data_IF_615357213885
#
_entry.id   IF_615357213885
#
_cell.length_a   1.000
_cell.length_b   1.000
_cell.length_c   1.000
_cell.angle_alpha   90.00
_cell.angle_beta   90.00
_cell.angle_gamma   90.00
#
_symmetry.space_group_name_H-M   'P 1'
#
loop_
_entity.id
_entity.type
_entity.pdbx_description
1 polymer ?
#
# COMPACT_ATOMS: atom_id res chain seq x y z
N UNK A 1 -44.84 50.77 0.82
CA UNK A 1 -45.74 50.16 0.00
C UNK A 1 -44.84 49.34 -1.10
N UNK A 2 -44.01 50.34 -2.04
CA UNK A 2 -43.24 49.86 -2.32
C UNK A 2 -42.35 48.79 -2.52
N UNK A 3 -41.33 48.83 -1.78
CA UNK A 3 -40.05 47.63 -1.29
C UNK A 3 -40.85 46.44 -0.65
N UNK A 4 -41.94 47.16 -0.11
CA UNK A 4 -42.46 45.47 0.68
C UNK A 4 -43.37 44.67 -0.45
N UNK A 5 -43.81 45.39 -1.44
CA UNK A 5 -44.34 44.10 -2.83
C UNK A 5 -42.97 44.15 -3.75
N UNK A 6 -41.98 44.56 -3.81
CA UNK A 6 -40.62 43.85 -4.57
C UNK A 6 -40.32 42.56 -3.84
N UNK A 7 -39.97 42.30 -2.18
CA UNK A 7 -39.48 41.95 -1.14
C UNK A 7 -40.60 40.21 -1.46
N UNK A 8 -42.06 40.74 -1.31
CA UNK A 8 -42.91 39.39 -1.37
C UNK A 8 -42.86 38.94 -2.82
N UNK A 9 -42.50 39.56 -3.70
CA UNK A 9 -42.25 38.49 -5.27
C UNK A 9 -41.32 38.24 -5.27
N UNK A 10 -40.26 38.30 -4.66
CA UNK A 10 -38.60 38.22 -4.60
C UNK A 10 -39.07 36.46 -3.69
N UNK A 11 -39.37 36.62 -2.96
CA UNK A 11 -39.89 35.63 -1.95
C UNK A 11 -40.80 34.23 -2.42
N UNK A 12 -41.98 34.90 -3.40
CA UNK A 12 -42.69 34.04 -4.11
C UNK A 12 -41.90 33.65 -5.25
N UNK A 13 -41.05 34.32 -6.01
CA UNK A 13 -40.30 33.48 -7.21
C UNK A 13 -39.05 32.78 -6.69
N UNK A 14 -38.47 32.72 -5.21
CA UNK A 14 -37.51 31.80 -4.65
C UNK A 14 -38.56 30.43 -4.52
N UNK A 15 -39.53 30.82 -3.93
CA UNK A 15 -40.30 29.50 -3.15
C UNK A 15 -40.52 28.90 -4.73
N UNK A 16 -41.40 29.05 -5.51
CA UNK A 16 -41.48 28.62 -6.95
C UNK A 16 -40.24 28.18 -7.86
N UNK A 17 -39.23 28.91 -8.10
CA UNK A 17 -38.15 27.66 -8.42
C UNK A 17 -37.90 26.65 -7.39
N UNK A 18 -38.03 27.22 -5.88
CA UNK A 18 -37.53 26.08 -5.10
C UNK A 18 -37.82 24.59 -5.20
N UNK A 19 -39.41 24.79 -5.05
CA UNK A 19 -40.21 23.75 -5.64
C UNK A 19 -40.50 23.20 -7.04
N UNK A 20 -39.58 24.42 -8.20
CA UNK A 20 -39.72 23.22 -9.32
C UNK A 20 -38.45 22.67 -9.33
N UNK A 21 -37.46 22.93 -8.83
CA UNK A 21 -35.93 22.20 -7.97
C UNK A 21 -36.27 20.36 -7.25
N UNK A 22 -37.44 20.65 -6.66
CA UNK A 22 -37.53 19.60 -5.97
C UNK A 22 -38.23 18.84 -7.03
N UNK A 23 -39.07 18.66 -8.04
CA UNK A 23 -39.49 18.02 -8.72
C UNK A 23 -38.59 17.64 -10.47
N UNK A 24 -37.54 18.33 -10.24
CA UNK A 24 -36.73 17.73 -11.69
C UNK A 24 -35.86 17.14 -11.11
N UNK A 25 -35.43 17.06 -9.63
CA UNK A 25 -34.39 16.38 -9.25
C UNK A 25 -34.27 14.81 -10.10
N UNK A 26 -33.05 14.45 -9.99
CA UNK A 26 -32.78 12.92 -11.02
C UNK A 26 -32.88 12.31 -9.89
N UNK A 27 -33.08 10.89 -10.22
CA UNK A 27 -33.84 9.54 -9.30
C UNK A 27 -31.89 9.09 -9.16
N UNK A 28 -32.05 8.54 -7.51
CA UNK A 28 -31.00 7.25 -7.34
C UNK A 28 -31.39 6.41 -7.78
N UNK A 29 -30.79 5.43 -8.75
CA UNK A 29 -30.76 4.52 -9.23
C UNK A 29 -31.06 3.53 -8.27
N UNK A 30 -32.18 2.22 -7.85
CA UNK A 30 -32.07 1.30 -6.99
C UNK A 30 -32.09 0.34 -7.48
N UNK A 31 -31.96 -1.06 -6.78
CA UNK A 31 -32.05 -2.15 -7.61
C UNK A 31 -31.96 -3.82 -6.20
N UNK A 32 -32.98 -4.34 -6.55
CA UNK A 32 -32.38 -5.58 -5.43
C UNK A 32 -31.30 -5.99 -5.67
N UNK A 33 -30.48 -6.43 -4.30
CA UNK A 33 -29.09 -7.34 -4.14
C UNK A 33 -29.08 -8.35 -5.15
N UNK A 34 -28.41 -8.10 -6.06
CA UNK A 34 -27.60 -9.36 -6.78
C UNK A 34 -26.94 -10.59 -6.15
N UNK A 35 -26.19 -10.21 -5.35
CA UNK A 35 -25.41 -11.09 -4.66
C UNK A 35 -24.32 -10.08 -3.53
N UNK A 36 -25.57 -10.10 -2.29
CA UNK A 36 -24.84 -9.40 -0.95
C UNK A 36 -23.69 -10.19 -0.64
N UNK A 37 -23.15 -9.23 0.30
CA UNK A 37 -21.95 -9.64 1.14
C UNK A 37 -22.68 -10.79 2.20
N UNK A 38 -22.15 -11.65 2.47
CA UNK A 38 -22.73 -13.09 3.38
C UNK A 38 -21.45 -12.51 4.59
N UNK A 39 -22.40 -11.96 5.63
CA UNK A 39 -21.80 -12.05 6.93
C UNK A 39 -22.26 -12.16 8.26
N UNK A 40 -21.84 -12.32 9.54
CA UNK A 40 -22.78 -13.00 10.57
C UNK A 40 -23.88 -11.29 10.81
N UNK A 41 -24.61 -11.53 11.67
CA UNK A 41 -25.29 -11.05 12.00
C UNK A 41 -25.27 -9.98 12.62
N UNK A 42 -24.05 -9.50 13.36
CA UNK A 42 -23.57 -8.70 14.34
C UNK A 42 -22.88 -8.03 13.40
N UNK A 43 -22.10 -8.03 12.73
CA UNK A 43 -21.07 -7.42 11.49
C UNK A 43 -22.03 -6.89 10.52
N UNK A 44 -23.17 -7.76 10.30
CA UNK A 44 -24.35 -7.24 9.14
C UNK A 44 -24.84 -5.95 9.65
N UNK A 45 -25.36 -6.26 10.77
CA UNK A 45 -25.55 -4.61 11.40
C UNK A 45 -24.84 -3.59 11.43
N UNK A 46 -23.93 -3.28 11.52
CA UNK A 46 -22.51 -2.49 11.77
C UNK A 46 -22.93 -1.89 10.59
N UNK A 47 -22.80 -2.83 9.37
CA UNK A 47 -22.95 -2.57 8.25
C UNK A 47 -23.71 -1.71 7.48
N UNK A 48 -25.08 -2.38 8.25
CA UNK A 48 -26.38 -1.84 7.81
C UNK A 48 -26.57 -0.44 8.21
N UNK A 49 -26.06 0.06 9.32
CA UNK A 49 -26.48 1.05 10.22
C UNK A 49 -25.76 2.31 9.17
N UNK A 50 -24.41 1.97 9.52
CA UNK A 50 -23.62 2.97 9.15
C UNK A 50 -22.88 2.94 7.61
N UNK A 51 -23.27 1.83 6.57
CA UNK A 51 -22.65 1.82 5.70
C UNK A 51 -23.37 1.86 4.47
N UNK A 52 -24.66 1.06 4.69
CA UNK A 52 -25.57 1.01 3.47
C UNK A 52 -25.83 2.27 2.88
N UNK A 53 -26.78 3.20 3.42
CA UNK A 53 -26.54 4.33 3.44
C UNK A 53 -26.40 4.63 1.44
N UNK A 54 -25.09 4.33 1.71
CA UNK A 54 -24.41 5.20 0.66
C UNK A 54 -23.84 3.55 -0.31
N UNK A 55 -23.57 2.71 0.38
CA UNK A 55 -22.75 1.37 -0.53
C UNK A 55 -23.91 -0.01 -0.45
N UNK A 56 -24.96 0.48 -0.90
CA UNK A 56 -25.79 -0.59 -1.49
C UNK A 56 -26.49 0.10 -2.33
N UNK A 57 -27.30 -1.13 -3.12
CA UNK A 57 -28.18 -0.63 -4.01
C UNK A 57 -29.68 -0.12 -3.50
N UNK A 58 -29.50 -0.38 -2.08
CA UNK A 58 -31.16 0.20 -1.08
C UNK A 58 -31.06 1.81 -1.05
N UNK A 59 -32.27 1.88 -1.09
CA UNK A 59 -32.75 3.20 -1.06
C UNK A 59 -32.84 3.63 0.41
N UNK A 60 -32.09 4.18 1.55
CA UNK A 60 -32.00 4.16 2.57
C UNK A 60 -31.34 6.32 2.69
N UNK A 61 -32.65 6.93 2.61
CA UNK A 61 -32.41 8.33 2.39
C UNK A 61 -33.62 9.36 3.93
N UNK A 62 -32.88 9.71 4.75
CA UNK A 62 -33.63 10.52 5.33
C UNK A 62 -34.32 11.28 4.50
N UNK A 63 -35.46 12.01 5.06
CA UNK A 63 -36.44 13.07 4.27
C UNK A 63 -35.60 14.23 3.71
N UNK A 64 -34.59 14.62 5.08
CA UNK A 64 -33.87 15.93 4.72
C UNK A 64 -32.72 15.69 3.41
N UNK A 65 -32.25 15.02 3.60
CA UNK A 65 -31.51 14.32 2.14
C UNK A 65 -31.83 14.18 0.79
N UNK A 66 -33.25 14.58 0.82
CA UNK A 66 -34.07 14.67 -0.52
C UNK A 66 -34.18 15.69 -1.05
N UNK A 67 -34.19 17.11 0.21
CA UNK A 67 -34.12 18.42 -0.63
C UNK A 67 -32.65 18.83 -1.01
N UNK A 68 -33.74 19.23 -2.15
CA UNK A 68 -32.81 20.05 -3.25
C UNK A 68 -32.34 21.35 -2.70
N UNK A 69 -30.74 21.68 -2.24
CA UNK A 69 -29.88 21.76 -3.31
C UNK A 69 -29.04 20.38 -2.64
N UNK A 70 -29.23 20.31 -1.40
CA UNK A 70 -28.38 18.89 -1.02
C UNK A 70 -28.48 17.89 -1.23
N UNK A 71 -30.01 17.27 -1.66
CA UNK A 71 -29.85 16.08 -2.49
C UNK A 71 -28.85 15.93 -3.58
N UNK A 72 -28.29 16.91 -4.29
CA UNK A 72 -27.54 16.71 -5.24
C UNK A 72 -25.81 15.98 -4.94
N UNK A 73 -25.64 16.45 -3.92
CA UNK A 73 -24.33 16.12 -3.28
C UNK A 73 -24.72 14.95 -2.90
N UNK A 74 -25.90 14.34 -1.78
CA UNK A 74 -26.21 12.75 -1.07
C UNK A 74 -26.09 12.17 -2.50
N UNK A 75 -26.78 12.56 -3.72
CA UNK A 75 -27.07 11.80 -5.19
C UNK A 75 -25.22 11.48 -5.28
N UNK A 76 -24.76 12.73 -5.70
CA UNK A 76 -23.29 12.76 -6.03
C UNK A 76 -22.66 11.18 -5.24
N UNK A 77 -22.14 11.57 -3.88
CA UNK A 77 -21.85 11.05 -3.12
C UNK A 77 -22.01 9.34 -3.21
N UNK A 78 -23.59 8.88 -3.10
CA UNK A 78 -23.68 7.62 -3.22
C UNK A 78 -23.48 7.04 -4.40
N UNK A 79 -23.23 7.69 -5.91
CA UNK A 79 -23.14 7.11 -6.83
C UNK A 79 -21.74 7.24 -6.97
N UNK A 80 -21.01 7.72 -6.35
CA UNK A 80 -19.36 7.14 -6.54
C UNK A 80 -19.16 6.13 -5.13
N UNK A 81 -20.00 6.22 -4.55
CA UNK A 81 -19.63 5.26 -3.41
C UNK A 81 -19.50 3.98 -3.55
N UNK A 82 -20.81 3.42 -4.66
CA UNK A 82 -21.13 2.54 -5.25
C UNK A 82 -20.16 1.97 -6.58
N UNK A 83 -19.44 2.96 -6.91
CA UNK A 83 -18.51 2.80 -8.05
C UNK A 83 -17.37 1.72 -7.27
N UNK A 84 -16.75 2.34 -6.10
CA UNK A 84 -15.94 1.87 -5.07
C UNK A 84 -16.35 0.75 -4.57
N UNK A 85 -17.49 1.12 -3.57
CA UNK A 85 -17.77 -0.33 -2.48
C UNK A 85 -19.18 -0.67 -2.67
N UNK A 86 -19.73 -1.67 -3.01
CA UNK A 86 -21.56 -2.15 -3.09
C UNK A 86 -21.51 -3.40 -2.43
N UNK A 87 -21.86 -3.13 -1.45
CA UNK A 87 -22.38 -4.34 -0.96
C UNK A 87 -23.59 -5.37 -1.13
N UNK A 88 -24.41 -4.32 -2.28
CA UNK A 88 -25.29 -5.52 -2.74
C UNK A 88 -25.00 -6.45 -3.95
N UNK A 89 -23.10 -5.88 -4.25
CA UNK A 89 -23.10 -6.88 -5.31
C UNK A 89 -21.92 -7.36 -4.63
N UNK A 90 -21.02 -7.38 -3.67
CA UNK A 90 -20.21 -7.71 -3.19
C UNK A 90 -19.37 -9.12 -3.38
N UNK A 91 -20.58 -9.73 -2.98
CA UNK A 91 -20.72 -11.18 -2.57
C UNK A 91 -20.58 -12.03 -3.91
N UNK A 92 -20.54 -11.91 -5.03
CA UNK A 92 -19.93 -12.00 -6.07
C UNK A 92 -18.50 -12.09 -6.71
N UNK A 93 -17.93 -11.17 -5.68
CA UNK A 93 -16.34 -11.48 -5.74
C UNK A 93 -15.54 -12.41 -5.08
N UNK A 94 -14.41 -13.05 -5.27
CA UNK A 94 -13.96 -14.10 -4.54
C UNK A 94 -13.74 -13.67 -3.24
N UNK A 95 -14.09 -14.81 -2.23
CA UNK A 95 -13.74 -14.27 -1.02
C UNK A 95 -12.42 -13.87 -0.26
N UNK A 96 -11.18 -14.06 -0.98
CA UNK A 96 -10.40 -13.07 -0.62
C UNK A 96 -10.54 -11.66 -0.88
N UNK A 97 -10.82 -11.43 -2.20
CA UNK A 97 -11.27 -9.90 -2.64
C UNK A 97 -12.28 -9.42 -2.07
N UNK A 98 -13.25 -10.54 -1.30
CA UNK A 98 -14.63 -9.36 -0.48
C UNK A 98 -13.88 -9.08 0.71
N UNK A 99 -12.58 -10.23 1.32
CA UNK A 99 -11.54 -9.76 2.52
C UNK A 99 -11.22 -8.44 2.43
N UNK A 100 -10.21 -8.78 1.27
CA UNK A 100 -9.69 -7.22 1.20
C UNK A 100 -10.48 -6.06 0.89
N UNK A 101 -11.59 -5.92 0.56
CA UNK A 101 -12.30 -4.34 0.73
C UNK A 101 -12.62 -4.01 1.96
N UNK A 102 -12.82 -5.34 2.44
CA UNK A 102 -13.52 -4.91 4.34
C UNK A 102 -12.40 -4.45 4.97
N UNK A 103 -11.29 -4.87 4.53
CA UNK A 103 -9.75 -4.57 5.39
C UNK A 103 -9.60 -2.88 4.86
N UNK A 104 -10.23 -2.72 3.32
CA UNK A 104 -10.26 -1.37 2.91
C UNK A 104 -10.87 -0.49 4.17
N UNK A 105 -12.30 -1.18 3.97
CA UNK A 105 -13.36 -0.02 4.50
C UNK A 105 -13.21 0.02 6.09
N UNK A 106 -12.47 -1.01 7.10
CA UNK A 106 -11.85 -0.57 8.08
C UNK A 106 -10.79 0.09 8.29
N UNK A 107 -9.60 0.18 7.35
CA UNK A 107 -8.56 1.43 7.27
C UNK A 107 -9.44 2.79 7.05
N UNK A 108 -10.42 3.15 6.29
CA UNK A 108 -10.90 4.23 5.93
C UNK A 108 -12.04 5.00 7.13
N UNK A 109 -12.34 3.85 7.95
CA UNK A 109 -13.08 4.22 8.99
C UNK A 109 -12.16 4.25 10.45
N UNK A 110 -10.75 3.49 10.81
CA UNK A 110 -10.01 4.11 11.59
C UNK A 110 -9.15 5.68 11.10
N UNK A 111 -9.01 5.85 9.63
CA UNK A 111 -8.46 7.07 9.66
C UNK A 111 -9.13 8.33 9.50
N UNK A 112 -10.64 8.11 9.58
CA UNK A 112 -11.52 8.93 9.71
C UNK A 112 -12.27 9.41 8.57
N UNK A 113 -11.60 8.97 7.24
CA UNK A 113 -12.38 8.97 6.10
C UNK A 113 -13.62 8.57 5.75
N UNK A 114 -14.50 7.57 6.42
CA UNK A 114 -15.43 6.74 6.57
C UNK A 114 -16.35 6.30 7.76
N UNK A 115 -17.52 6.65 8.04
CA UNK A 115 -18.43 7.88 7.64
C UNK A 115 -17.93 9.22 7.00
N UNK A 116 -18.38 9.73 5.99
CA UNK A 116 -17.97 10.90 5.35
C UNK A 116 -18.34 11.94 6.63
N UNK A 117 -16.84 12.65 6.94
CA UNK A 117 -17.32 14.19 8.04
C UNK A 117 -18.65 14.92 8.01
N UNK A 118 -19.14 14.99 6.74
CA UNK A 118 -20.26 16.36 6.72
C UNK A 118 -21.37 15.37 6.73
N UNK A 119 -21.61 13.96 6.25
CA UNK A 119 -22.28 13.18 6.56
C UNK A 119 -23.11 13.04 7.53
N UNK A 120 -22.03 12.87 8.91
CA UNK A 120 -22.01 11.97 10.29
C UNK A 120 -22.58 13.40 11.07
N UNK A 121 -22.18 14.60 10.13
CA UNK A 121 -23.02 16.26 10.83
C UNK A 121 -24.64 15.89 10.56
N UNK A 122 -24.77 15.55 9.86
CA UNK A 122 -25.89 15.14 9.80
C UNK A 122 -27.17 14.01 10.36
N UNK A 123 -26.37 12.60 10.03
CA UNK A 123 -26.31 11.63 10.56
C UNK A 123 -25.28 11.16 11.73
N UNK A 124 -25.40 11.39 13.06
CA UNK A 124 -24.77 11.19 13.86
C UNK A 124 -24.64 9.34 14.47
N UNK A 125 -26.14 9.20 14.58
CA UNK A 125 -26.38 7.80 14.32
C UNK A 125 -25.58 6.69 13.73
N UNK A 126 -25.11 7.18 12.63
CA UNK A 126 -24.10 6.73 11.22
C UNK A 126 -22.65 6.62 11.84
N UNK A 127 -22.21 7.21 12.95
CA UNK A 127 -20.89 7.35 13.61
C UNK A 127 -20.55 5.46 13.91
N UNK A 128 -19.89 5.14 13.19
CA UNK A 128 -19.21 3.99 13.41
C UNK A 128 -18.32 4.47 15.47
N UNK A 129 -18.57 3.65 16.24
CA UNK A 129 -18.17 3.66 16.99
C UNK A 129 -17.03 2.65 17.83
N UNK A 130 -15.84 3.42 18.24
CA UNK A 130 -14.84 2.59 18.80
C UNK A 130 -15.31 0.86 18.67
N UNK A 131 -15.94 0.41 19.40
CA UNK A 131 -16.60 -0.88 20.28
C UNK A 131 -16.87 -1.35 18.62
N UNK A 132 -17.87 -1.02 18.14
CA UNK A 132 -18.02 -1.39 16.29
C UNK A 132 -16.82 -1.54 15.38
N UNK A 133 -16.27 -0.60 15.55
CA UNK A 133 -14.29 -0.61 14.86
C UNK A 133 -13.93 -1.92 15.36
N UNK A 134 -13.76 -1.94 16.40
CA UNK A 134 -13.07 -3.10 17.44
C UNK A 134 -14.20 -4.89 16.66
N UNK A 135 -15.01 -4.73 17.10
CA UNK A 135 -15.82 -6.34 16.22
C UNK A 135 -15.36 -6.34 14.88
N UNK A 136 -15.17 -5.14 13.94
CA UNK A 136 -14.84 -5.47 12.76
C UNK A 136 -13.92 -6.07 12.38
N UNK A 137 -12.74 -5.10 13.00
CA UNK A 137 -11.29 -5.71 13.19
C UNK A 137 -11.15 -6.97 13.95
N UNK A 138 -12.16 -7.29 14.74
CA UNK A 138 -11.94 -8.66 15.35
C UNK A 138 -12.46 -10.00 14.18
N UNK A 139 -13.82 -9.41 13.34
CA UNK A 139 -14.05 -10.57 12.23
C UNK A 139 -13.12 -10.73 11.49
N UNK A 140 -11.87 -9.90 10.78
CA UNK A 140 -11.00 -9.98 9.79
C UNK A 140 -9.67 -10.19 10.25
N UNK A 141 -9.89 -10.25 11.94
CA UNK A 141 -8.72 -11.27 12.15
C UNK A 141 -9.37 -12.79 12.55
N UNK A 142 -8.78 -13.95 13.00
CA UNK A 142 -7.27 -13.58 12.62
C UNK A 142 -6.49 -13.52 11.71
N UNK A 143 -5.01 -13.01 11.28
CA UNK A 143 -4.51 -13.39 9.78
C UNK A 143 -3.67 -14.92 10.52
N UNK A 144 -4.77 -15.42 9.84
CA UNK A 144 -3.62 -17.04 9.65
C UNK A 144 -3.19 -16.87 8.33
N UNK A 145 -1.68 -17.18 8.16
CA UNK A 145 -1.73 -17.72 6.78
C UNK A 145 -2.31 -18.76 5.96
N UNK A 146 -2.53 -18.17 4.75
CA UNK A 146 -3.51 -18.36 3.41
C UNK A 146 -3.20 -19.83 3.89
N UNK A 147 -4.37 -20.72 3.71
CA UNK A 147 -4.53 -22.64 3.41
C UNK A 147 -4.24 -22.21 2.43
N UNK A 148 -3.48 -23.28 2.13
CA UNK A 148 -2.78 -24.08 1.09
C UNK A 148 -3.82 -23.65 -0.38
N UNK A 149 -3.20 -23.15 -0.90
CA UNK A 149 -3.32 -23.13 -2.47
C UNK A 149 -5.27 -22.87 -2.84
N UNK A 150 -5.76 -22.38 -2.62
CA UNK A 150 -6.46 -21.84 -3.78
C UNK A 150 -6.40 -20.40 -4.66
N UNK A 151 -5.97 -21.03 -5.76
CA UNK A 151 -5.90 -19.72 -6.54
C UNK A 151 -7.04 -19.36 -7.27
N UNK A 152 -6.92 -18.14 -7.58
CA UNK A 152 -8.51 -17.29 -7.56
C UNK A 152 -8.69 -16.32 -6.86
N UNK A 153 -7.29 -15.17 -6.72
CA UNK A 153 -8.06 -14.15 -6.33
C UNK A 153 -7.18 -12.74 -6.71
N UNK A 154 -6.56 -13.01 -7.94
CA UNK A 154 -6.08 -11.77 -8.88
C UNK A 154 -7.35 -12.20 -10.05
N UNK A 155 -7.33 -11.18 -10.97
CA UNK A 155 -8.11 -10.88 -11.87
C UNK A 155 -7.05 -11.37 -13.03
N UNK A 156 -8.17 -12.35 -13.62
CA UNK A 156 -6.79 -13.26 -14.74
C UNK A 156 -6.25 -12.33 -15.89
N UNK A 157 -4.66 -12.27 -15.65
CA UNK A 157 -3.93 -11.13 -16.16
C UNK A 157 -3.77 -12.29 -17.36
N UNK A 158 -4.04 -12.28 -18.62
CA UNK A 158 -4.38 -13.19 -19.53
C UNK A 158 -2.39 -13.81 -19.22
N UNK A 159 -2.35 -15.14 -19.50
CA UNK A 159 -0.88 -15.45 -19.94
C UNK A 159 0.02 -15.09 -21.53
N UNK A 160 -0.55 -14.54 -21.92
CA UNK A 160 0.25 -13.65 -23.49
C UNK A 160 1.38 -13.56 -22.65
N UNK A 161 2.39 -14.59 -22.40
CA UNK A 161 3.90 -13.54 -22.01
C UNK A 161 4.59 -12.98 -24.02
N UNK A 162 4.41 -11.66 -23.46
CA UNK A 162 5.01 -11.24 -24.49
C UNK A 162 6.32 -11.04 -24.19
N UNK A 163 7.87 -10.82 -24.05
CA UNK A 163 8.86 -10.66 -24.27
C UNK A 163 8.89 -9.14 -23.09
N UNK A 164 9.34 -8.75 -21.99
CA UNK A 164 9.24 -7.69 -21.56
C UNK A 164 9.90 -6.72 -22.38
N UNK A 165 9.20 -5.82 -22.87
CA UNK A 165 9.32 -4.47 -23.63
C UNK A 165 10.43 -3.93 -22.76
N UNK A 166 10.92 -3.36 -24.00
CA UNK A 166 11.96 -2.09 -23.41
C UNK A 166 11.81 -1.06 -23.25
N UNK A 167 12.24 -1.10 -22.19
CA UNK A 167 11.53 0.21 -20.95
C UNK A 167 11.16 1.17 -21.43
N UNK A 168 12.14 1.93 -22.55
CA UNK A 168 11.91 3.54 -23.13
C UNK A 168 10.05 3.01 -24.05
N UNK A 169 9.47 1.49 -24.44
CA UNK A 169 8.47 1.88 -24.57
C UNK A 169 6.82 1.29 -23.81
N UNK A 170 7.56 1.91 -22.42
CA UNK A 170 6.16 1.25 -21.72
C UNK A 170 5.57 2.48 -21.49
N UNK A 171 3.92 2.76 -21.78
CA UNK A 171 2.75 3.69 -21.98
C UNK A 171 2.58 4.33 -20.39
N UNK A 172 2.70 5.88 -21.01
CA UNK A 172 2.64 6.68 -19.61
C UNK A 172 1.28 6.53 -19.39
N UNK A 173 0.81 6.82 -17.90
CA UNK A 173 -0.45 6.41 -17.68
C UNK A 173 -1.77 7.48 -18.01
N UNK A 174 -2.92 6.87 -18.21
CA UNK A 174 -4.25 7.68 -18.88
C UNK A 174 -4.16 9.58 -18.22
N UNK A 175 -3.43 9.50 -17.33
CA UNK A 175 -3.45 11.06 -16.95
C UNK A 175 -1.85 11.86 -17.18
N UNK A 176 -1.31 11.22 -18.14
CA UNK A 176 0.03 11.18 -18.69
C UNK A 176 1.40 11.51 -17.63
N UNK A 177 1.14 10.61 -16.39
CA UNK A 177 2.28 10.29 -15.62
C UNK A 177 3.28 9.50 -16.23
N UNK A 178 4.66 9.79 -16.24
CA UNK A 178 5.29 9.05 -16.95
C UNK A 178 5.75 7.47 -16.08
N UNK A 179 5.68 6.46 -16.97
CA UNK A 179 6.83 5.35 -16.54
C UNK A 179 8.22 5.90 -16.21
N UNK A 180 8.91 5.68 -14.81
CA UNK A 180 10.20 5.53 -14.82
C UNK A 180 10.73 4.54 -14.75
N UNK A 181 11.74 3.85 -15.47
CA UNK A 181 12.35 2.73 -15.20
C UNK A 181 13.42 2.91 -14.40
N UNK A 182 14.40 3.70 -13.92
CA UNK A 182 15.03 3.98 -13.15
C UNK A 182 14.26 3.61 -11.74
N UNK A 183 13.28 3.19 -11.71
CA UNK A 183 12.83 2.80 -10.17
C UNK A 183 13.69 1.44 -9.37
N UNK A 184 14.20 0.66 -10.48
CA UNK A 184 14.95 -0.80 -9.95
C UNK A 184 16.47 -0.40 -9.57
N UNK A 185 16.53 0.76 -9.24
CA UNK A 185 17.78 0.93 -8.74
C UNK A 185 17.55 2.19 -7.59
N UNK A 186 16.42 2.11 -7.20
CA UNK A 186 16.52 3.13 -6.01
C UNK A 186 16.55 2.16 -4.58
N UNK A 187 16.80 2.81 -3.97
CA UNK A 187 16.44 2.29 -2.20
C UNK A 187 15.29 1.90 -1.41
N UNK A 188 15.48 0.74 -0.86
CA UNK A 188 14.51 0.56 0.55
C UNK A 188 14.29 1.46 1.12
N UNK A 189 13.34 2.06 1.27
CA UNK A 189 12.50 3.20 2.23
C UNK A 189 12.24 1.98 3.49
N UNK A 190 11.09 1.40 3.24
CA UNK A 190 10.46 0.25 3.80
C UNK A 190 9.82 -0.82 2.94
N UNK A 191 9.45 -1.87 4.07
CA UNK A 191 9.23 -3.02 3.51
C UNK A 191 7.83 -3.29 3.91
N UNK A 192 6.85 -4.01 3.36
CA UNK A 192 5.31 -4.14 3.77
C UNK A 192 4.96 -5.41 3.59
N UNK A 193 4.62 -6.33 4.94
CA UNK A 193 4.01 -7.53 4.71
C UNK A 193 2.38 -7.30 4.95
N UNK A 194 1.23 -7.89 3.96
CA UNK A 194 0.01 -6.99 3.56
C UNK A 194 -0.52 -8.11 3.47
N UNK A 195 -1.18 -8.54 4.85
CA UNK A 195 -1.78 -9.99 4.78
C UNK A 195 -3.55 -9.40 4.60
N UNK A 196 -3.72 -8.26 4.27
CA UNK A 196 -4.87 -8.15 4.30
C UNK A 196 -5.34 -8.30 2.66
N UNK A 197 -4.21 -8.36 1.75
CA UNK A 197 -4.48 -8.87 0.10
C UNK A 197 -3.17 -9.61 -0.09
N UNK A 198 -2.35 -10.31 0.76
CA UNK A 198 -1.20 -11.07 0.68
C UNK A 198 -0.06 -10.98 -0.02
N UNK A 199 0.09 -9.82 0.13
CA UNK A 199 1.34 -9.14 -0.94
C UNK A 199 2.30 -9.11 0.32
N UNK A 200 3.50 -9.03 -0.55
CA UNK A 200 4.76 -8.61 -0.08
C UNK A 200 5.16 -7.40 -1.19
N UNK A 201 5.43 -6.04 -0.14
CA UNK A 201 6.11 -5.23 -0.90
C UNK A 201 7.40 -4.26 -0.34
N UNK A 202 8.02 -3.81 -1.35
CA UNK A 202 8.93 -3.09 -1.06
C UNK A 202 8.40 -1.52 -1.54
N UNK A 203 8.94 -0.06 -0.81
CA UNK A 203 8.52 0.98 -0.50
C UNK A 203 10.18 1.84 -1.18
N UNK A 204 10.24 1.91 -2.44
CA UNK A 204 11.90 2.24 -2.94
C UNK A 204 11.34 3.71 -3.02
N UNK A 205 12.65 4.96 -2.40
CA UNK A 205 12.63 6.12 -2.85
C UNK A 205 13.97 6.52 -3.49
N UNK A 206 14.00 7.88 -4.36
CA UNK A 206 14.82 8.19 -5.24
C UNK A 206 16.03 8.47 -4.13
N UNK A 207 16.96 9.29 -4.38
CA UNK A 207 18.06 9.49 -3.80
C UNK A 207 17.18 11.22 -3.58
N UNK A 208 16.28 11.73 -3.56
CA UNK A 208 15.96 12.99 -2.47
C UNK A 208 14.65 12.24 -1.71
N UNK A 209 13.91 11.47 -1.59
CA UNK A 209 13.32 10.91 -0.84
C UNK A 209 14.46 10.46 0.50
N UNK A 210 15.33 9.41 -0.36
CA UNK A 210 16.40 8.27 1.21
C UNK A 210 16.88 9.65 1.94
N UNK A 211 17.39 11.32 0.91
CA UNK A 211 17.66 12.25 1.63
C UNK A 211 17.05 12.60 2.59
N UNK A 212 15.93 12.96 2.17
CA UNK A 212 14.54 13.47 3.17
C UNK A 212 14.09 12.75 4.37
N UNK A 213 13.97 11.19 4.13
CA UNK A 213 13.83 10.45 5.32
C UNK A 213 14.81 10.30 5.90
N UNK A 214 16.04 10.38 6.08
CA UNK A 214 17.77 10.20 6.78
C UNK A 214 17.58 11.74 7.80
N UNK A 215 16.92 12.68 6.81
CA UNK A 215 17.31 13.96 7.38
C UNK A 215 16.10 14.24 8.42
N UNK A 216 14.96 13.40 8.15
CA UNK A 216 13.51 13.62 8.71
C UNK A 216 12.96 14.91 8.23
N UNK A 217 13.13 15.41 6.80
CA UNK A 217 12.67 16.54 6.65
C UNK A 217 11.42 16.13 5.51
N UNK A 218 10.56 15.07 6.11
CA UNK A 218 9.48 14.52 5.40
C UNK A 218 7.84 15.24 5.60
N UNK A 219 7.74 16.41 5.73
CA UNK A 219 6.81 17.07 6.35
C UNK A 219 6.83 18.18 6.41
N UNK A 220 6.49 19.28 4.79
CA UNK A 220 6.22 18.15 4.00
C UNK A 220 7.16 17.69 3.30
N UNK A 221 6.75 16.20 2.43
CA UNK A 221 8.51 15.68 1.38
C UNK A 221 8.87 16.99 0.05
N UNK A 222 10.14 17.01 0.27
CA UNK A 222 10.65 18.08 -0.77
C UNK A 222 10.19 17.76 -2.53
N UNK A 223 9.77 18.76 -2.96
CA UNK A 223 9.47 18.65 -4.43
C UNK A 223 10.77 17.70 -5.00
N UNK A 224 10.25 17.16 -5.81
CA UNK A 224 11.38 15.90 -6.34
C UNK A 224 11.50 14.57 -6.21
N UNK A 225 11.32 14.18 -4.71
CA UNK A 225 10.70 13.16 -3.73
C UNK A 225 9.76 12.24 -4.93
N UNK A 226 10.53 11.17 -5.31
CA UNK A 226 9.77 9.96 -5.86
C UNK A 226 9.92 8.76 -5.19
N UNK A 227 8.71 8.08 -4.96
CA UNK A 227 8.56 6.60 -4.71
C UNK A 227 7.85 5.57 -5.65
N UNK A 228 8.30 4.49 -5.12
CA UNK A 228 7.86 3.49 -6.18
C UNK A 228 7.47 2.50 -5.30
N UNK A 229 6.10 1.73 -5.03
CA UNK A 229 5.80 1.11 -4.07
C UNK A 229 5.32 -0.33 -5.19
N UNK A 230 6.30 -1.26 -4.85
CA UNK A 230 6.34 -2.66 -5.93
C UNK A 230 6.01 -3.49 -5.28
N UNK A 231 5.18 -4.23 -5.59
CA UNK A 231 4.36 -5.67 -4.86
C UNK A 231 3.97 -6.57 -5.47
N UNK A 232 4.41 -7.89 -4.46
CA UNK A 232 4.23 -9.28 -5.37
C UNK A 232 3.57 -9.89 -4.65
N UNK A 233 2.80 -10.63 -5.07
CA UNK A 233 2.14 -11.97 -4.41
C UNK A 233 3.17 -12.96 -3.18
N UNK A 234 2.34 -13.14 -2.04
CA UNK A 234 2.82 -14.16 -1.43
C UNK A 234 3.09 -14.96 -1.61
N UNK A 235 4.29 -16.27 -1.93
CA UNK A 235 4.45 -17.26 -2.43
C UNK A 235 5.16 -18.39 -0.96
N UNK A 236 4.64 -19.10 -0.54
CA UNK A 236 4.86 -20.14 0.94
C UNK A 236 6.06 -21.09 0.47
N UNK A 237 7.31 -20.93 0.43
CA UNK A 237 8.11 -21.46 0.17
C UNK A 237 8.53 -22.96 1.03
N UNK A 238 9.48 -24.20 0.33
CA UNK A 238 9.38 -25.62 1.37
C UNK A 238 9.79 -25.05 2.23
N UNK A 239 10.58 -24.11 2.57
CA UNK A 239 11.72 -23.67 4.15
C UNK A 239 10.35 -22.96 4.82
N UNK A 240 8.92 -23.06 4.72
CA UNK A 240 7.97 -22.49 4.94
C UNK A 240 8.10 -21.12 5.36
N UNK A 241 8.97 -20.63 4.85
CA UNK A 241 8.74 -18.61 4.80
C UNK A 241 7.79 -18.29 3.25
N UNK A 242 7.35 -16.91 3.70
CA UNK A 242 6.65 -16.08 2.92
C UNK A 242 7.95 -15.37 2.20
N UNK A 243 7.79 -16.09 0.65
CA UNK A 243 8.79 -15.11 0.04
C UNK A 243 7.96 -14.23 -1.55
N UNK A 244 8.28 -12.81 -1.83
CA UNK A 244 7.63 -12.37 -3.18
C UNK A 244 8.03 -13.56 -4.25
N UNK A 245 6.68 -14.01 -4.87
CA UNK A 245 6.44 -14.65 -5.56
C UNK A 245 6.27 -13.68 -7.00
N UNK A 246 5.18 -14.16 -7.75
CA UNK A 246 4.97 -13.35 -8.74
C UNK A 246 4.67 -12.10 -8.99
N UNK A 247 5.37 -10.68 -9.32
CA UNK A 247 5.16 -9.35 -9.58
C UNK A 247 3.47 -9.15 -9.89
N UNK A 248 3.30 -8.52 -9.20
CA UNK A 248 1.34 -7.74 -8.97
C UNK A 248 1.73 -6.28 -10.08
N UNK A 249 2.10 -5.28 -9.44
CA UNK A 249 2.28 -3.94 -9.69
C UNK A 249 3.36 -2.80 -9.01
N UNK A 250 3.70 -1.83 -9.96
CA UNK A 250 4.24 -0.81 -9.50
C UNK A 250 3.76 0.28 -9.58
N UNK A 251 3.47 1.17 -8.14
CA UNK A 251 2.71 2.36 -8.15
C UNK A 251 3.60 3.53 -7.90
N UNK A 252 3.51 4.33 -8.27
CA UNK A 252 4.76 5.85 -8.19
C UNK A 252 3.67 6.83 -8.02
N UNK A 253 4.37 7.44 -6.66
CA UNK A 253 4.00 9.20 -6.25
C UNK A 253 5.51 9.71 -6.65
N UNK A 254 5.25 11.35 -7.25
CA UNK A 254 6.17 12.06 -7.12
C UNK A 254 5.26 13.67 -7.00
N UNK A 255 6.05 13.83 -5.75
CA UNK A 255 6.07 15.41 -5.37
C UNK A 255 6.61 16.29 -6.17
N UNK A 256 6.13 17.13 -6.76
CA UNK A 256 5.94 18.71 -7.37
C UNK A 256 4.43 19.41 -7.14
N UNK A 257 4.76 20.29 -6.11
CA UNK A 257 4.00 21.25 -5.69
C UNK A 257 3.05 21.93 -7.00
N UNK A 258 3.90 22.53 -7.74
CA UNK A 258 3.61 23.41 -9.11
C UNK A 258 2.80 22.85 -10.26
N UNK A 259 3.21 21.68 -10.57
CA UNK A 259 3.01 20.34 -11.77
C UNK A 259 1.55 19.82 -11.48
N UNK A 260 1.95 19.01 -9.90
CA UNK A 260 0.37 18.37 -9.53
C UNK A 260 -0.78 19.49 -8.18
N UNK A 261 -0.64 20.49 -8.89
CA UNK A 261 -1.42 21.65 -7.94
C UNK A 261 -3.25 21.33 -7.17
N UNK A 262 -3.72 20.35 -8.38
CA UNK A 262 -4.96 19.91 -8.11
C UNK A 262 -5.15 18.46 -8.14
N UNK A 263 -3.79 17.72 -7.59
CA UNK A 263 -4.12 16.60 -6.68
C UNK A 263 -3.00 17.11 -4.91
N UNK A 264 -3.34 18.24 -4.67
CA UNK A 264 -2.15 18.28 -3.63
C UNK A 264 -1.11 18.57 -3.29
N UNK A 265 -0.05 18.42 -4.82
CA UNK A 265 1.04 18.66 -5.25
C UNK A 265 1.83 17.12 -5.09
N UNK A 266 1.25 16.19 -5.47
CA UNK A 266 1.33 14.85 -5.61
C UNK A 266 1.10 14.01 -7.43
N UNK A 267 1.69 14.07 -7.89
CA UNK A 267 1.73 13.17 -9.09
C UNK A 267 0.69 11.50 -8.61
N UNK A 268 0.45 10.74 -10.03
CA UNK A 268 0.39 9.45 -10.01
C UNK A 268 0.32 7.98 -10.68
N UNK A 269 0.67 6.87 -10.64
CA UNK A 269 1.08 6.29 -12.03
C UNK A 269 0.85 5.12 -11.43
N UNK A 270 0.31 4.10 -12.06
CA UNK A 270 -0.24 2.52 -11.48
C UNK A 270 0.18 1.53 -12.87
N UNK A 271 1.10 0.97 -12.60
CA UNK A 271 1.07 -0.23 -14.09
C UNK A 271 1.28 -1.53 -13.01
N UNK A 272 0.32 -2.78 -13.87
CA UNK A 272 0.30 -3.94 -13.66
C UNK A 272 0.66 -5.03 -14.39
N UNK A 273 1.49 -6.31 -13.68
CA UNK A 273 1.98 -6.99 -14.87
C UNK A 273 3.55 -6.89 -15.17
N UNK A 274 3.75 -8.02 -15.64
CA UNK A 274 5.01 -7.73 -16.32
C UNK A 274 5.52 -7.16 -17.41
N UNK A 275 4.16 -6.93 -18.32
CA UNK A 275 4.07 -6.42 -19.24
C UNK A 275 3.48 -4.90 -18.85
N UNK A 276 3.91 -4.34 -17.76
CA UNK A 276 3.39 -2.70 -17.27
C UNK A 276 2.23 -1.97 -17.85
N UNK A 277 1.49 -2.57 -18.13
CA UNK A 277 0.33 -2.13 -18.44
C UNK A 277 -0.54 -1.41 -17.51
N UNK A 278 -0.65 -0.01 -17.90
CA UNK A 278 -1.11 1.23 -17.11
C UNK A 278 -2.82 0.68 -16.90
N UNK A 279 -2.74 1.67 -15.56
CA UNK A 279 -4.10 1.04 -14.91
C UNK A 279 -5.20 1.88 -14.86
N UNK A 280 -6.46 1.53 -14.73
CA UNK A 280 -7.66 1.99 -14.61
C UNK A 280 -8.00 1.67 -16.43
N UNK A 281 -9.41 3.28 -17.37
CA UNK A 281 -9.57 3.11 -18.25
C UNK A 281 -9.68 4.42 -18.55
N UNK A 282 -9.28 5.76 -17.75
CA UNK A 282 -9.17 7.12 -18.73
C UNK A 282 -8.61 7.48 -17.04
N UNK A 283 -8.28 8.75 -17.06
CA UNK A 283 -7.27 9.42 -16.26
C UNK A 283 -7.95 9.72 -14.15
N UNK A 284 -9.40 9.42 -14.43
CA UNK A 284 -10.00 9.28 -13.51
C UNK A 284 -9.53 8.41 -12.08
N UNK A 285 -8.68 7.17 -12.81
CA UNK A 285 -8.08 6.71 -11.91
C UNK A 285 -7.43 7.25 -10.69
N UNK A 286 -6.92 8.23 -11.33
CA UNK A 286 -6.09 9.13 -10.58
C UNK A 286 -7.10 9.54 -8.61
N UNK A 287 -7.92 9.40 -9.02
CA UNK A 287 -9.43 10.01 -7.75
C UNK A 287 -9.20 8.84 -6.40
N UNK A 288 -9.51 7.40 -7.61
CA UNK A 288 -8.71 6.35 -6.06
C UNK A 288 -7.40 6.82 -5.50
N UNK A 289 -6.33 7.39 -6.18
CA UNK A 289 -5.51 7.17 -5.47
C UNK A 289 -5.36 8.58 -4.32
N UNK A 290 -5.73 9.70 -5.06
CA UNK A 290 -5.65 10.71 -3.86
C UNK A 290 -6.93 10.63 -3.27
N UNK A 291 -8.23 9.83 -3.34
CA UNK A 291 -8.93 9.69 -2.24
C UNK A 291 -8.62 8.46 -1.35
N UNK A 292 -8.27 7.47 -1.34
CA UNK A 292 -7.35 6.73 -1.02
C UNK A 292 -6.27 7.67 0.28
N UNK A 293 -5.35 8.29 -0.14
CA UNK A 293 -4.71 8.79 0.32
C UNK A 293 -4.75 10.11 0.85
N UNK A 294 -5.69 10.66 1.17
CA UNK A 294 -6.21 12.18 1.31
C UNK A 294 -6.50 11.72 2.77
N UNK A 295 -6.50 10.76 3.75
CA UNK A 295 -6.92 10.78 4.92
C UNK A 295 -5.48 10.60 5.67
N UNK A 296 -3.97 10.70 5.31
CA UNK A 296 -2.76 10.99 5.12
C UNK A 296 -2.45 12.68 4.79
N UNK A 297 -3.46 13.30 4.69
CA UNK A 297 -3.08 15.08 4.66
C UNK A 297 -1.69 15.48 6.08
N UNK A 298 -2.26 15.00 6.95
CA UNK A 298 -1.39 15.38 8.28
C UNK A 298 0.18 15.12 8.13
N UNK A 299 0.31 13.67 7.16
CA UNK A 299 1.69 13.19 6.75
C UNK A 299 2.21 13.48 5.45
N UNK A 300 1.77 14.38 4.63
CA UNK A 300 1.59 15.20 3.38
C UNK A 300 1.32 13.92 2.29
N UNK A 301 0.30 13.46 2.76
CA UNK A 301 -0.61 12.17 2.13
C UNK A 301 0.35 10.82 2.24
N UNK A 302 1.33 10.28 2.58
CA UNK A 302 2.15 9.73 2.94
C UNK A 302 1.98 8.36 3.62
N UNK A 303 1.49 7.18 3.71
CA UNK A 303 1.13 5.98 4.66
C UNK A 303 2.89 5.26 5.06
N UNK A 304 3.89 5.43 4.23
CA UNK A 304 5.05 4.64 4.58
C UNK A 304 5.62 5.36 5.86
N UNK A 305 5.91 4.60 6.85
CA UNK A 305 6.65 5.25 8.02
C UNK A 305 8.44 4.80 7.15
N UNK A 306 9.04 5.72 6.93
CA UNK A 306 10.85 5.33 6.67
C UNK A 306 11.48 4.85 7.39
N UNK A 307 12.08 3.81 7.09
CA UNK A 307 12.91 3.87 8.06
C UNK A 307 14.32 4.43 8.18
N UNK A 308 14.19 5.28 9.49
CA UNK A 308 15.38 6.02 9.68
C UNK A 308 15.53 6.56 11.83
N UNK A 309 16.91 6.60 11.57
CA UNK A 309 17.31 6.94 13.49
C UNK A 309 17.39 8.38 13.72
N UNK A 310 16.56 9.24 12.76
CA UNK A 310 16.63 10.61 12.97
C UNK A 310 15.08 11.00 13.89
N UNK A 311 15.10 11.80 14.81
CA UNK A 311 14.38 12.11 15.87
C UNK A 311 13.22 12.94 15.46
N UNK A 312 11.84 12.51 15.11
CA UNK A 312 10.38 13.34 14.91
C UNK A 312 10.53 14.82 15.76
N UNK A 313 10.23 15.67 15.11
CA UNK A 313 10.04 17.04 16.21
C UNK A 313 8.81 17.31 15.98
N UNK A 314 7.49 15.80 15.95
CA UNK A 314 6.31 15.94 15.44
C UNK A 314 5.61 14.75 16.99
N UNK A 315 4.74 14.59 17.77
CA UNK A 315 3.94 14.01 18.39
C UNK A 315 3.66 12.68 17.83
N UNK A 316 3.69 12.80 16.25
CA UNK A 316 3.05 11.98 15.42
C UNK A 316 4.22 10.97 14.96
N UNK A 317 3.75 9.45 15.12
CA UNK A 317 4.65 8.65 14.11
C UNK A 317 4.85 9.16 13.01
N UNK A 318 5.72 9.37 12.21
CA UNK A 318 5.95 9.82 11.12
C UNK A 318 7.27 9.11 10.15
N UNK A 319 8.03 8.34 10.87
CA UNK A 319 9.15 7.65 10.82
C UNK A 319 9.31 6.52 11.11
N UNK A 320 10.27 5.54 11.06
CA UNK A 320 9.87 3.76 11.77
C UNK A 320 11.39 4.03 12.07
N UNK A 321 11.73 4.40 13.34
CA UNK A 321 12.84 4.69 14.33
C UNK A 321 13.31 3.60 14.88
N UNK A 322 12.18 2.16 15.22
CA UNK A 322 12.33 0.96 15.61
C UNK A 322 12.66 0.23 14.80
N UNK A 323 13.14 0.47 13.54
CA UNK A 323 13.67 -0.34 12.85
C UNK A 323 15.14 -0.18 12.27
N UNK A 324 15.61 0.97 12.78
CA UNK A 324 16.99 1.72 12.69
C UNK A 324 18.12 1.02 13.16
N UNK A 325 19.27 0.80 12.22
CA UNK A 325 20.31 -0.12 12.89
C UNK A 325 20.92 0.63 13.21
N UNK A 326 22.36 -0.04 14.03
CA UNK A 326 23.36 0.86 14.53
C UNK A 326 24.15 1.11 13.84
N UNK A 327 24.81 2.59 14.15
CA UNK A 327 25.97 3.07 13.39
C UNK A 327 27.21 2.45 13.22
N UNK A 328 27.57 1.36 14.56
CA UNK A 328 28.56 0.30 14.80
C UNK A 328 28.96 -0.81 14.23
N UNK A 329 27.96 -0.83 13.16
CA UNK A 329 28.17 -1.78 12.17
C UNK A 329 29.40 -1.92 11.12
N UNK A 330 30.03 -2.74 10.52
CA UNK A 330 30.77 -2.47 10.06
C UNK A 330 30.29 -2.22 8.58
N UNK A 331 28.91 -2.11 7.60
CA UNK A 331 28.34 -1.68 6.70
C UNK A 331 27.18 -1.11 7.13
N UNK A 332 26.60 0.02 6.35
CA UNK A 332 25.34 0.47 6.63
C UNK A 332 24.04 -0.07 5.58
N UNK A 333 24.31 -1.67 6.03
CA UNK A 333 22.97 -1.95 4.81
C UNK A 333 21.47 -1.05 3.83
N UNK A 334 21.43 -0.80 5.14
CA UNK A 334 19.85 0.69 4.80
C UNK A 334 19.77 1.67 3.47
N UNK A 335 21.37 1.62 3.54
CA UNK A 335 21.83 2.54 2.01
C UNK A 335 22.17 1.71 0.59
N UNK A 336 22.27 0.44 0.83
CA UNK A 336 21.90 -0.50 -0.33
C UNK A 336 20.89 -0.63 -0.69
N UNK A 337 20.86 -1.54 -2.20
CA UNK A 337 19.69 -1.62 -2.63
C UNK A 337 19.65 -3.13 -2.41
N UNK A 338 17.78 -3.14 -1.95
CA UNK A 338 17.72 -4.89 -1.62
C UNK A 338 17.45 -5.80 -3.07
N UNK A 339 18.19 -6.90 -2.53
CA UNK A 339 17.75 -8.20 -3.72
C UNK A 339 16.44 -8.44 -3.43
N UNK A 340 16.15 -8.84 -2.02
CA UNK A 340 14.69 -9.75 -1.80
C UNK A 340 14.43 -9.46 -0.54
N UNK A 341 13.45 -9.79 0.07
CA UNK A 341 12.32 -9.96 1.44
C UNK A 341 12.10 -11.54 1.74
N UNK A 342 11.93 -11.96 3.23
CA UNK A 342 10.86 -13.22 3.44
C UNK A 342 10.38 -12.70 4.64
N UNK A 343 9.15 -13.40 4.83
CA UNK A 343 8.82 -12.82 6.43
C UNK A 343 8.54 -14.75 6.67
N UNK A 344 8.98 -14.82 7.83
CA UNK A 344 8.66 -15.86 8.80
C UNK A 344 7.41 -15.85 10.05
N UNK A 345 5.94 -16.52 9.53
CA UNK A 345 5.04 -16.14 9.82
C UNK A 345 4.81 -16.70 11.15
N UNK A 346 5.74 -17.73 11.69
CA UNK A 346 6.06 -18.41 12.85
C UNK A 346 6.31 -18.42 13.66
N UNK A 347 7.53 -16.95 13.63
CA UNK A 347 8.62 -15.73 14.93
C UNK A 347 8.35 -14.38 14.16
N UNK A 348 7.07 -14.05 13.61
CA UNK A 348 6.85 -13.04 13.30
C UNK A 348 7.63 -12.21 13.10
N UNK A 349 8.92 -12.55 11.96
CA UNK A 349 9.94 -11.39 11.77
C UNK A 349 9.75 -11.52 10.12
N UNK A 350 10.23 -10.19 9.64
CA UNK A 350 10.93 -9.98 7.90
C UNK A 350 12.58 -9.89 8.01
N UNK A 351 12.51 -10.49 7.08
CA UNK A 351 14.46 -10.30 6.62
C UNK A 351 14.42 -9.49 5.04
N UNK A 352 14.88 -8.90 4.78
CA UNK A 352 15.69 -8.10 3.78
C UNK A 352 16.80 -8.57 3.51
N UNK A 353 17.60 -9.00 1.98
CA UNK A 353 18.61 -8.83 1.64
C UNK A 353 19.10 -8.18 0.89
N UNK A 354 20.66 -7.20 1.33
CA UNK A 354 20.64 -6.31 0.71
C UNK A 354 21.97 -6.57 -0.19
N UNK A 355 22.37 -5.89 -0.98
CA UNK A 355 23.95 -6.08 -1.91
C UNK A 355 24.22 -4.38 -1.77
N UNK A 356 25.42 -4.21 -1.71
CA UNK A 356 26.47 -3.28 -2.49
C UNK A 356 26.30 -3.34 -4.13
N UNK A 357 27.11 -1.95 -4.36
CA UNK A 357 26.97 -1.77 -5.52
C UNK A 357 27.44 -3.04 -6.41
N UNK A 358 28.55 -3.67 -6.00
CA UNK A 358 29.17 -4.55 -7.05
C UNK A 358 28.32 -5.92 -6.76
N UNK A 359 27.88 -6.33 -5.59
CA UNK A 359 26.55 -7.35 -5.81
C UNK A 359 25.56 -7.40 -6.62
N UNK A 360 25.03 -5.88 -6.79
CA UNK A 360 24.20 -5.45 -7.36
C UNK A 360 24.19 -5.55 -8.91
N UNK A 361 25.55 -5.59 -9.52
CA UNK A 361 25.62 -5.44 -11.13
C UNK A 361 25.87 -7.04 -11.26
N UNK A 362 25.95 -8.13 -10.59
CA UNK A 362 24.90 -9.22 -10.58
C UNK A 362 23.80 -9.79 -10.91
N UNK A 363 22.70 -9.13 -10.06
CA UNK A 363 21.63 -9.08 -10.06
C UNK A 363 21.01 -8.72 -11.24
N UNK A 364 21.63 -7.52 -11.78
CA UNK A 364 21.20 -6.94 -13.10
C UNK A 364 21.58 -7.19 -14.38
N UNK A 365 22.37 -8.08 -14.49
CA UNK A 365 22.76 -8.77 -15.54
C UNK A 365 21.70 -9.34 -16.55
N UNK A 366 21.56 -9.27 -17.46
CA UNK A 366 20.90 -9.95 -18.46
C UNK A 366 20.66 -11.25 -18.18
N UNK A 367 19.44 -12.55 -18.12
CA UNK A 367 19.84 -13.76 -17.74
C UNK A 367 18.89 -13.73 -16.29
N UNK A 368 19.27 -12.74 -15.53
CA UNK A 368 19.15 -13.21 -13.97
C UNK A 368 17.47 -12.65 -14.01
N UNK A 369 17.04 -12.34 -14.74
CA UNK A 369 15.09 -12.27 -14.74
C UNK A 369 14.46 -13.62 -15.77
N UNK A 370 14.67 -14.68 -15.03
CA UNK A 370 14.72 -15.67 -15.37
C UNK A 370 13.08 -16.47 -14.76
N UNK A 371 12.32 -17.01 -15.04
CA UNK A 371 11.35 -17.14 -14.40
C UNK A 371 11.24 -18.92 -14.38
N UNK A 372 11.23 -19.40 -13.00
CA UNK A 372 11.70 -18.61 -11.52
C UNK A 372 13.21 -17.72 -11.54
N UNK A 373 13.19 -16.98 -10.85
CA UNK A 373 14.03 -16.20 -10.63
C UNK A 373 15.57 -17.01 -10.07
N UNK A 374 16.72 -17.08 -10.62
CA UNK A 374 17.95 -17.55 -10.04
C UNK A 374 18.70 -16.72 -9.68
N UNK A 375 19.53 -17.61 -8.19
CA UNK A 375 20.53 -16.67 -7.51
C UNK A 375 21.93 -16.15 -8.32
N UNK A 376 21.79 -15.24 -8.54
CA UNK A 376 22.99 -14.52 -9.22
C UNK A 376 24.69 -14.80 -9.08
N UNK A 377 25.64 -15.11 -9.74
CA UNK A 377 26.84 -14.84 -9.53
C UNK A 377 27.88 -13.92 -9.49
N UNK A 378 27.92 -13.99 -7.61
CA UNK A 378 28.19 -12.78 -6.83
C UNK A 378 29.81 -13.00 -7.76
N UNK A 379 30.55 -11.61 -7.71
CA UNK A 379 32.13 -11.24 -8.04
C UNK A 379 32.44 -11.24 -6.63
N UNK A 380 33.64 -11.49 -6.30
CA UNK A 380 34.68 -10.78 -5.68
C UNK A 380 34.32 -9.76 -5.29
N UNK A 381 34.22 -9.04 -3.82
CA UNK A 381 34.08 -7.69 -3.45
C UNK A 381 32.50 -7.35 -3.58
N UNK A 382 31.51 -8.48 -3.88
CA UNK A 382 30.45 -8.32 -3.68
C UNK A 382 30.19 -8.41 -2.10
N UNK A 383 29.67 -7.17 -1.21
CA UNK A 383 29.30 -7.76 -0.15
C UNK A 383 27.24 -7.83 0.16
N UNK A 384 27.07 -9.02 0.47
CA UNK A 384 25.89 -9.18 0.81
C UNK A 384 25.34 -8.70 1.97
N UNK A 385 24.02 -8.23 2.68
CA UNK A 385 23.68 -7.98 4.15
C UNK A 385 22.62 -8.73 4.15
N UNK A 386 21.85 -9.78 5.22
CA UNK A 386 20.87 -10.16 5.17
C UNK A 386 20.46 -9.77 7.14
N UNK A 387 19.44 -8.25 7.23
CA UNK A 387 18.64 -8.13 7.77
C UNK A 387 17.64 -8.75 8.62
N UNK A 388 17.20 -8.89 9.82
CA UNK A 388 16.37 -9.42 10.18
C UNK A 388 16.00 -8.45 11.09
N UNK A 389 14.15 -8.21 11.33
CA UNK A 389 13.62 -7.60 11.99
C UNK A 389 12.30 -8.44 12.99
N UNK A 390 11.91 -7.91 14.10
CA UNK A 390 10.36 -8.47 14.49
C UNK A 390 9.53 -7.69 13.84
N UNK A 391 8.26 -8.03 13.49
CA UNK A 391 7.19 -7.28 12.77
C UNK A 391 6.36 -6.77 14.01
N UNK A 392 6.15 -5.50 13.23
CA UNK A 392 4.94 -5.51 14.17
C UNK A 392 3.47 -4.40 13.65
N UNK A 393 2.08 -4.40 13.70
CA UNK A 393 1.30 -3.83 12.66
C UNK A 393 1.83 -2.36 12.46
N UNK A 394 1.18 -2.21 11.06
CA UNK A 394 1.28 -0.58 10.68
C UNK A 394 0.44 0.36 11.55
N UNK A 395 0.73 1.36 11.90
CA UNK A 395 -0.16 1.83 12.79
C UNK A 395 -1.13 2.81 11.70
N UNK A 396 -0.40 2.83 10.35
CA UNK A 396 -1.67 3.74 9.35
C UNK A 396 -2.06 2.53 8.23
N UNK A 397 -1.83 1.54 8.90
CA UNK A 397 -2.88 0.43 8.04
C UNK A 397 -3.17 -0.97 8.46
N UNK A 398 -4.43 -1.28 9.04
CA UNK A 398 -4.76 -2.25 9.42
C UNK A 398 -4.74 -3.37 8.69
N UNK A 399 -4.15 -4.64 9.11
CA UNK A 399 -3.63 -5.77 8.36
C UNK A 399 -2.38 -5.97 7.63
N UNK A 400 -1.63 -4.82 7.76
CA UNK A 400 -0.44 -4.77 7.74
C UNK A 400 1.00 -4.82 8.31
N UNK A 401 1.87 -5.55 8.33
CA UNK A 401 3.10 -5.79 9.41
C UNK A 401 4.14 -4.61 8.56
N UNK A 402 4.82 -4.36 9.29
CA UNK A 402 6.44 -3.45 9.01
C UNK A 402 7.04 -3.92 10.17
N UNK A 403 8.77 -3.63 9.52
CA UNK A 403 9.80 -3.87 10.38
C UNK A 403 9.57 -3.28 11.83
N UNK A 404 9.50 -3.71 13.00
CA UNK A 404 9.91 -3.08 14.17
C UNK A 404 11.85 -3.68 14.75
N UNK A 405 11.81 -3.57 15.68
CA UNK A 405 13.43 -3.50 16.31
C UNK A 405 14.43 -5.25 15.29
N UNK A 406 15.08 -4.34 15.17
CA UNK A 406 16.24 -5.59 14.06
C UNK A 406 16.66 -6.39 15.57
N UNK A 407 16.62 -7.52 14.66
CA UNK A 407 17.14 -8.81 15.59
C UNK A 407 18.42 -9.10 15.60
N UNK A 408 18.98 -9.53 14.05
CA UNK A 408 20.34 -9.35 13.69
C UNK A 408 20.87 -8.95 12.18
N UNK A 409 21.86 -8.99 12.22
CA UNK A 409 23.01 -8.60 10.89
C UNK A 409 23.40 -9.30 10.38
N UNK A 410 23.66 -10.06 9.42
CA UNK A 410 24.89 -11.21 8.70
C UNK A 410 24.87 -10.45 7.46
N UNK A 411 26.64 -10.74 7.62
CA UNK A 411 27.57 -10.02 6.19
C UNK A 411 27.99 -11.09 5.92
N UNK A 412 27.74 -11.04 4.16
CA UNK A 412 28.95 -12.01 3.61
C UNK A 412 29.62 -11.10 2.48
N UNK A 413 31.25 -11.58 2.56
CA UNK A 413 31.76 -10.99 1.81
C UNK A 413 32.30 -11.84 0.80
N UNK A 414 31.82 -11.74 -0.39
CA UNK A 414 32.60 -12.60 -1.36
C UNK A 414 33.86 -12.90 -2.31
N UNK A 415 34.51 -14.03 -1.88
CA UNK A 415 35.67 -13.93 -1.83
C UNK A 415 36.14 -14.23 -3.18
N UNK A 416 37.19 -14.30 -3.90
CA UNK A 416 37.55 -14.46 -5.45
C UNK A 416 37.55 -16.22 -5.45
N UNK A 417 37.32 -16.77 -6.52
CA UNK A 417 37.25 -18.14 -6.62
C UNK A 417 38.05 -18.96 -6.13
N UNK A 418 37.92 -20.17 -5.42
CA UNK A 418 38.58 -20.78 -4.66
C UNK A 418 38.90 -20.37 -2.91
N UNK A 419 38.33 -19.35 -2.44
CA UNK A 419 38.49 -19.19 -1.72
C UNK A 419 37.04 -19.26 -0.46
N UNK A 420 36.76 -19.18 0.63
CA UNK A 420 35.47 -19.57 1.43
C UNK A 420 35.45 -17.81 1.26
N UNK A 421 33.91 -17.44 1.15
CA UNK A 421 33.57 -16.31 1.66
C UNK A 421 33.63 -15.71 3.01
N UNK A 422 33.66 -14.54 3.60
CA UNK A 422 34.34 -14.24 4.54
C UNK A 422 32.57 -14.05 5.26
N UNK A 423 32.15 -14.51 6.60
CA UNK A 423 30.62 -14.35 6.97
C UNK A 423 30.78 -13.55 8.46
N UNK A 424 29.99 -12.76 8.64
CA UNK A 424 29.96 -12.20 9.97
C UNK A 424 28.28 -12.00 10.55
N UNK A 425 28.00 -12.35 11.72
CA UNK A 425 27.06 -12.20 12.37
C UNK A 425 27.01 -11.28 13.60
N UNK A 426 26.12 -10.25 13.56
CA UNK A 426 25.99 -9.02 14.74
C UNK A 426 24.37 -9.20 14.88
N UNK A 427 24.47 -9.52 16.52
CA UNK A 427 22.87 -9.94 16.99
C UNK A 427 22.48 -9.08 18.15
N UNK A 428 21.13 -8.69 18.04
CA UNK A 428 20.83 -7.72 18.93
C UNK A 428 20.83 -7.90 20.68
N UNK A 429 20.47 -7.08 21.50
CA UNK A 429 19.82 -5.78 21.31
C UNK A 429 21.35 -4.89 21.25
N UNK A 430 22.31 -5.14 21.58
CA UNK A 430 24.04 -4.21 21.62
C UNK A 430 24.51 -4.80 20.24
N UNK A 431 24.23 -5.55 19.46
CA UNK A 431 24.43 -5.96 18.33
C UNK A 431 26.24 -6.44 18.34
N UNK A 432 26.55 -7.02 18.82
CA UNK A 432 27.79 -7.40 18.97
C UNK A 432 27.92 -8.73 18.10
N UNK A 433 29.57 -8.65 17.36
CA UNK A 433 29.34 -9.49 16.99
C UNK A 433 30.20 -11.25 17.19
N UNK A 434 28.87 -11.94 16.58
CA UNK A 434 28.87 -13.70 17.16
C UNK A 434 29.96 -14.26 16.50
N UNK A 435 30.75 -15.06 16.64
CA UNK A 435 31.52 -16.12 15.87
C UNK A 435 30.85 -17.79 16.25
N UNK A 436 30.09 -17.62 15.07
CA UNK A 436 29.20 -19.48 15.16
C UNK A 436 30.31 -20.35 14.65
N UNK A 437 30.71 -21.22 14.64
CA UNK A 437 31.09 -22.37 14.14
C UNK A 437 31.59 -22.31 12.39
N UNK A 438 32.89 -22.72 12.34
CA UNK A 438 32.52 -22.74 10.57
C UNK A 438 31.89 -23.10 9.65
N UNK A 439 31.76 -24.12 10.23
CA UNK A 439 30.45 -24.93 9.10
C UNK A 439 29.41 -24.31 8.97
N UNK A 440 28.79 -23.26 10.25
CA UNK A 440 27.45 -23.14 10.15
C UNK A 440 27.39 -21.57 9.27
N UNK A 441 28.97 -21.34 9.87
CA UNK A 441 28.95 -19.91 8.99
C UNK A 441 29.27 -20.20 7.51
N UNK A 442 29.76 -20.98 7.22
CA UNK A 442 29.88 -21.38 5.45
C UNK A 442 28.33 -22.33 4.75
N UNK A 443 27.64 -22.52 5.91
CA UNK A 443 26.37 -23.01 5.12
C UNK A 443 25.24 -21.57 5.79
N UNK A 444 25.91 -20.60 6.19
CA UNK A 444 24.71 -19.48 5.97
C UNK A 444 25.22 -18.27 5.04
N UNK A 445 26.78 -18.19 4.56
CA UNK A 445 27.10 -17.56 3.61
C UNK A 445 26.59 -18.35 1.97
N UNK A 446 26.54 -19.40 2.15
CA UNK A 446 25.80 -20.46 1.17
C UNK A 446 24.41 -19.95 0.41
N UNK A 447 23.36 -20.07 1.45
CA UNK A 447 22.51 -19.22 1.89
C UNK A 447 21.81 -18.45 1.32
N UNK A 448 22.70 -17.21 2.22
CA UNK A 448 22.87 -15.90 1.63
C UNK A 448 23.02 -15.51 -0.02
N UNK A 449 23.93 -16.16 -0.65
CA UNK A 449 24.13 -16.21 -1.95
C UNK A 449 23.42 -16.83 -3.10
N UNK A 450 22.27 -17.51 -2.34
CA UNK A 450 21.92 -18.66 -2.83
C UNK A 450 20.34 -18.01 -2.78
N UNK A 451 20.10 -17.05 -2.27
CA UNK A 451 19.17 -16.20 -2.24
C UNK A 451 18.25 -15.69 -3.50
N UNK A 452 17.30 -16.05 -4.29
CA UNK A 452 16.72 -15.15 -5.31
C UNK A 452 16.73 -14.06 -5.06
N UNK A 453 16.74 -12.84 -6.28
CA UNK A 453 16.01 -11.68 -6.66
C UNK A 453 15.19 -11.36 -6.54
N UNK A 454 14.30 -10.68 -6.44
CA UNK A 454 12.88 -10.56 -6.74
C UNK A 454 12.36 -10.38 -8.21
N UNK A 455 11.63 -10.61 -9.16
CA UNK A 455 11.23 -10.54 -10.18
C UNK A 455 10.63 -9.06 -10.29
N UNK A 456 11.29 -8.48 -11.00
CA UNK A 456 10.93 -7.00 -11.49
C UNK A 456 10.56 -7.12 -13.17
N UNK A 457 9.91 -6.49 -13.63
CA UNK A 457 9.13 -6.52 -15.09
C UNK A 457 10.33 -5.16 -15.48
#
# INVERSE_FOLDING_TARGET
MSKMRVATKGIVAGLVVFAVLQVLRPGIPTKPASAELQAPPEIRHILEKDCYSCHSDQRRLSWFDQIVPGYWLVRHDILTAREHLNFSTLGAKPAAAQKATLYEAVNMIQLGAMPLPQFIELHPEAKVTPEELATLKTYLAPWAPAPEHSGNAAEAVSTDAKEPGSPASVPSEFNGFPFDPNFKSWKVISTTDRGDNNTLRFVLGNDTAVKAALSNNISPWPDGTRFAKVAWQEEMGPDGLLHPGKFWQVEFMEKDAKRYKDTEGWGWGRWRGMDLKPYGKDARFENECTGCHQPMRGNDYVYTLPVSAAKSNRNEVVNNRAAALPTSLPYQPLGWSAITMYVDPRTHTTATLYGNDTAMQAVHTPGAAMDPPKAPAYSANSVLALVIWMQRDDPHWFGARIPDKPLSVEFVQVAAAGRPSLYKRFEGPEFLEDHPPAAFAAQRANLLQGLAPVQLP
#
